data_IF_300387454130
#
_entry.id   IF_300387454130
#
_cell.length_a   1.000
_cell.length_b   1.000
_cell.length_c   1.000
_cell.angle_alpha   90.00
_cell.angle_beta   90.00
_cell.angle_gamma   90.00
#
_symmetry.space_group_name_H-M   'P 1'
#
loop_
_entity.id
_entity.type
_entity.pdbx_description
1 polymer ?
#
# COMPACT_ATOMS: atom_id res chain seq x y z
N UNK A 1 -10.56 -27.99 -9.36
CA UNK A 1 -10.29 -26.83 -8.44
C UNK A 1 -8.42 -26.91 -7.93
N UNK A 2 -7.87 -27.92 -8.04
CA UNK A 2 -6.47 -28.16 -8.03
C UNK A 2 -5.81 -27.95 -9.05
N UNK A 3 -5.85 -27.79 -10.83
CA UNK A 3 -5.30 -27.11 -12.01
C UNK A 3 -5.71 -25.62 -11.75
N UNK A 4 -6.53 -24.97 -11.27
CA UNK A 4 -6.51 -23.88 -11.57
C UNK A 4 -5.94 -22.85 -10.38
N UNK A 5 -5.94 -23.56 -8.88
CA UNK A 5 -4.86 -22.92 -7.96
C UNK A 5 -3.25 -23.30 -8.80
N UNK A 6 -2.99 -24.18 -9.26
CA UNK A 6 -1.38 -24.41 -9.69
C UNK A 6 -1.58 -23.39 -10.84
N UNK A 7 -2.90 -23.36 -11.37
CA UNK A 7 -2.49 -21.54 -12.99
C UNK A 7 -1.68 -20.85 -12.04
N UNK A 8 -2.58 -20.08 -10.75
CA UNK A 8 -2.38 -19.39 -10.20
C UNK A 8 -1.49 -19.28 -8.96
N UNK A 9 -0.61 -20.21 -9.23
CA UNK A 9 1.10 -20.58 -8.42
C UNK A 9 0.29 -20.75 -6.92
N UNK A 10 -0.67 -21.42 -6.67
CA UNK A 10 -1.05 -21.23 -5.65
C UNK A 10 -1.13 -22.96 -5.00
N UNK A 11 -0.41 -23.91 -5.51
CA UNK A 11 -0.62 -25.52 -5.70
C UNK A 11 -0.43 -26.04 -4.31
N UNK A 12 0.51 -25.20 -3.60
CA UNK A 12 0.70 -25.69 -2.33
C UNK A 12 0.10 -25.27 -1.17
N UNK A 13 -0.29 -25.70 0.68
CA UNK A 13 -0.77 -25.37 1.35
C UNK A 13 -0.15 -23.80 1.79
N UNK A 14 1.05 -23.77 1.92
CA UNK A 14 2.26 -22.49 2.15
C UNK A 14 1.55 -21.61 1.21
N UNK A 15 1.50 -21.72 0.33
CA UNK A 15 1.58 -20.63 -0.49
C UNK A 15 -0.16 -20.07 -0.67
N UNK A 16 -0.69 -20.84 -0.47
CA UNK A 16 -2.17 -20.71 -0.14
C UNK A 16 -2.69 -19.76 0.78
N UNK A 17 -2.07 -20.02 2.15
CA UNK A 17 -1.65 -19.75 3.51
C UNK A 17 -1.29 -18.37 3.85
N UNK A 18 -0.12 -17.91 2.57
CA UNK A 18 0.35 -16.98 2.46
C UNK A 18 -0.35 -16.13 1.63
N UNK A 19 -0.82 -16.32 0.55
CA UNK A 19 -1.74 -15.14 -0.40
C UNK A 19 -2.91 -14.99 0.46
N UNK A 20 -3.75 -15.82 1.46
CA UNK A 20 -4.56 -15.60 2.48
C UNK A 20 -4.46 -14.52 4.01
N UNK A 21 -2.93 -13.94 3.66
CA UNK A 21 -2.85 -12.96 4.68
C UNK A 21 -3.43 -11.70 3.96
N UNK A 22 -2.86 -12.08 2.65
CA UNK A 22 -3.51 -10.42 1.72
C UNK A 22 -5.12 -10.33 1.93
N UNK A 23 -5.67 -11.59 1.98
CA UNK A 23 -6.68 -10.75 1.98
C UNK A 23 -7.61 -11.17 3.43
N UNK A 24 -6.37 -10.92 4.36
CA UNK A 24 -6.68 -10.57 5.88
C UNK A 24 -6.24 -9.09 6.14
N UNK A 25 -5.06 -8.52 5.76
CA UNK A 25 -4.52 -7.31 5.65
C UNK A 25 -5.29 -6.43 4.52
N UNK A 26 -5.78 -6.86 3.76
CA UNK A 26 -6.69 -5.71 2.94
C UNK A 26 -7.64 -5.00 3.48
N UNK A 27 -8.33 -5.62 4.32
CA UNK A 27 -9.94 -4.97 4.89
C UNK A 27 -9.26 -4.00 5.92
N UNK A 28 -7.71 -3.87 6.57
CA UNK A 28 -7.55 -2.80 6.99
C UNK A 28 -6.69 -1.36 6.06
N UNK A 29 -6.36 -1.73 5.20
CA UNK A 29 -6.35 -0.32 3.81
C UNK A 29 -7.78 0.04 3.57
N UNK A 30 -8.68 -0.81 3.42
CA UNK A 30 -10.04 -0.47 2.74
C UNK A 30 -10.38 0.55 4.16
N UNK A 31 -10.90 -0.17 4.87
CA UNK A 31 -11.80 0.52 6.03
C UNK A 31 -11.18 1.67 6.76
N UNK A 32 -9.81 1.15 7.10
CA UNK A 32 -9.21 1.82 8.46
C UNK A 32 -8.57 3.27 7.14
N UNK A 33 -7.40 2.96 6.24
CA UNK A 33 -6.78 3.58 5.99
C UNK A 33 -7.94 4.73 4.73
N UNK A 34 -8.80 3.57 3.53
CA UNK A 34 -9.00 4.61 2.69
C UNK A 34 -9.92 5.12 2.98
N UNK A 35 -11.48 4.13 3.62
CA UNK A 35 -12.93 4.71 3.73
C UNK A 35 -13.73 4.80 4.76
N UNK A 36 -13.35 4.31 5.88
CA UNK A 36 -14.59 4.63 7.22
C UNK A 36 -13.90 5.55 8.26
N UNK A 37 -12.77 4.98 8.53
CA UNK A 37 -12.04 6.01 9.36
C UNK A 37 -11.87 7.70 9.25
N UNK A 38 -11.36 7.82 8.04
CA UNK A 38 -11.65 9.09 7.81
C UNK A 38 -12.66 9.51 8.03
N UNK A 39 -13.39 9.38 7.09
CA UNK A 39 -14.74 9.63 7.65
C UNK A 39 -15.45 10.18 8.68
N UNK A 40 -15.57 9.00 9.43
CA UNK A 40 -15.87 9.11 11.18
C UNK A 40 -14.55 10.04 11.62
N UNK A 41 -13.52 9.95 11.83
CA UNK A 41 -12.38 10.60 12.18
C UNK A 41 -13.24 12.74 11.87
N UNK A 42 -13.26 12.60 10.64
CA UNK A 42 -13.86 14.40 10.28
C UNK A 42 -14.80 14.70 10.95
N UNK A 43 -15.86 13.72 10.90
CA UNK A 43 -17.35 13.69 11.52
C UNK A 43 -17.83 13.63 12.74
N UNK A 44 -16.93 13.03 13.65
CA UNK A 44 -17.04 12.69 15.08
C UNK A 44 -15.93 12.48 15.17
N UNK A 45 -14.77 12.08 15.70
CA UNK A 45 -13.55 12.20 16.48
C UNK A 45 -12.89 13.76 16.42
N UNK A 46 -12.75 14.29 15.14
CA UNK A 46 -12.70 15.61 15.08
C UNK A 46 -13.68 16.61 15.05
N UNK A 47 -14.67 16.67 15.28
CA UNK A 47 -16.20 17.71 15.39
C UNK A 47 -15.66 19.03 15.47
N UNK A 48 -15.05 18.90 16.71
CA UNK A 48 -14.78 20.03 17.50
C UNK A 48 -13.43 20.92 16.77
N UNK A 49 -12.76 20.20 15.67
CA UNK A 49 -12.00 21.23 15.21
C UNK A 49 -12.56 21.67 13.77
N UNK A 50 -11.89 22.87 13.07
CA UNK A 50 -12.11 23.42 12.06
C UNK A 50 -11.66 22.43 10.45
N UNK A 51 -12.14 22.18 9.91
CA UNK A 51 -12.40 20.74 8.67
C UNK A 51 -10.87 20.84 8.65
N UNK A 52 -10.35 21.59 7.63
CA UNK A 52 -8.95 21.75 7.77
C UNK A 52 -7.69 21.68 8.28
N UNK A 53 -8.10 21.87 9.59
CA UNK A 53 -7.37 21.93 10.83
C UNK A 53 -7.08 20.07 10.92
N UNK A 54 -8.27 19.75 10.80
CA UNK A 54 -8.53 18.26 11.21
C UNK A 54 -7.96 17.27 9.97
N UNK A 55 -7.96 18.17 8.81
CA UNK A 55 -7.43 17.20 7.57
C UNK A 55 -5.76 16.85 7.32
N UNK A 56 -5.59 18.41 8.16
CA UNK A 56 -3.70 18.89 8.23
C UNK A 56 -3.36 17.75 9.16
N UNK A 57 -3.98 17.61 10.33
CA UNK A 57 -3.55 16.20 11.54
C UNK A 57 -3.63 15.11 11.03
N UNK A 58 -4.55 14.66 10.34
CA UNK A 58 -4.95 13.56 9.90
C UNK A 58 -3.54 13.54 8.66
N UNK A 59 -3.61 14.37 7.70
CA UNK A 59 -2.40 13.74 7.04
C UNK A 59 -0.63 13.85 8.27
N UNK A 60 -1.04 14.77 8.57
CA UNK A 60 0.45 14.56 9.80
C UNK A 60 0.68 13.14 10.20
N UNK A 61 -0.44 12.70 10.72
CA UNK A 61 -0.47 11.18 11.62
C UNK A 61 -0.23 10.05 10.58
N UNK A 62 -0.67 10.68 9.31
CA UNK A 62 -0.49 9.59 8.26
C UNK A 62 1.01 9.35 8.03
N UNK A 63 1.93 10.63 7.40
CA UNK A 63 3.29 10.70 6.95
C UNK A 63 3.71 10.47 8.27
N UNK A 64 3.55 10.53 9.71
CA UNK A 64 4.27 10.48 10.98
C UNK A 64 3.94 8.29 11.21
N UNK A 65 3.25 7.91 10.67
CA UNK A 65 2.91 6.44 11.22
C UNK A 65 4.15 5.94 9.58
N UNK A 66 4.35 6.64 8.53
CA UNK A 66 5.30 5.86 7.23
C UNK A 66 6.19 5.79 8.25
N UNK A 67 6.93 7.28 8.45
CA UNK A 67 8.02 7.45 8.98
C UNK A 67 8.81 6.61 9.88
N UNK A 68 7.89 6.18 10.88
CA UNK A 68 8.06 5.07 12.01
C UNK A 68 8.61 3.64 11.78
N UNK A 69 7.46 3.72 10.27
CA UNK A 69 8.02 1.89 9.63
C UNK A 69 9.02 2.13 8.91
N UNK A 70 9.44 3.33 8.41
CA UNK A 70 10.18 3.63 7.43
C UNK A 70 12.17 2.94 8.24
N UNK A 71 12.30 4.00 9.97
CA UNK A 71 13.02 4.05 10.25
C UNK A 71 13.26 2.09 11.38
N UNK A 72 12.01 1.68 11.89
CA UNK A 72 12.03 0.50 12.10
C UNK A 72 12.33 -0.87 11.49
N UNK A 73 11.31 -0.86 10.22
CA UNK A 73 11.28 -1.87 9.24
C UNK A 73 13.10 -2.16 8.70
N UNK A 74 13.70 -1.77 8.52
CA UNK A 74 14.78 -2.07 7.59
C UNK A 74 15.66 -2.49 9.11
N UNK A 75 15.99 -1.92 10.61
CA UNK A 75 16.00 -2.66 12.03
C UNK A 75 15.80 -3.99 12.09
N UNK A 76 14.71 -4.25 12.08
CA UNK A 76 14.00 -5.21 12.69
C UNK A 76 14.06 -6.68 11.28
N UNK A 77 14.49 -5.66 10.25
CA UNK A 77 14.62 -6.97 8.76
C UNK A 77 15.88 -7.61 9.26
N UNK A 78 16.89 -6.64 9.48
CA UNK A 78 18.12 -7.52 9.20
C UNK A 78 18.27 -8.26 10.45
N UNK A 79 17.93 -8.08 11.80
CA UNK A 79 17.23 -8.80 12.48
C UNK A 79 16.72 -10.01 12.56
N UNK A 80 15.57 -9.92 11.88
CA UNK A 80 14.99 -11.14 11.11
C UNK A 80 15.73 -12.27 10.39
N UNK A 81 16.20 -11.47 9.12
CA UNK A 81 17.30 -12.19 8.18
C UNK A 81 18.33 -13.20 9.05
N UNK A 82 19.02 -12.90 10.14
CA UNK A 82 19.79 -13.82 10.81
C UNK A 82 19.18 -14.93 11.66
N UNK A 83 18.26 -14.52 12.13
CA UNK A 83 17.24 -15.32 13.18
C UNK A 83 15.97 -15.70 13.46
N UNK A 84 15.85 -16.94 13.29
CA UNK A 84 14.62 -17.49 12.61
C UNK A 84 13.32 -16.74 13.93
N UNK A 85 12.75 -15.15 13.08
CA UNK A 85 12.31 -14.61 14.43
C UNK A 85 11.43 -13.92 13.18
N UNK A 86 11.25 -14.45 12.10
CA UNK A 86 10.38 -13.40 11.00
C UNK A 86 8.76 -13.08 11.27
N UNK A 87 8.18 -14.70 11.57
CA UNK A 87 6.57 -14.69 11.69
C UNK A 87 6.50 -14.76 13.42
N UNK A 88 7.56 -14.56 14.33
CA UNK A 88 7.30 -13.76 15.82
C UNK A 88 7.06 -12.63 15.60
N UNK A 89 8.06 -11.36 14.33
CA UNK A 89 8.01 -10.32 14.62
C UNK A 89 6.43 -9.69 14.16
N UNK A 90 6.21 -10.73 12.81
CA UNK A 90 4.85 -10.13 12.38
C UNK A 90 4.03 -10.57 13.12
N UNK A 91 3.89 -12.03 14.29
CA UNK A 91 2.54 -11.81 15.02
C UNK A 91 2.78 -10.44 15.97
N UNK A 92 3.90 -10.15 16.71
CA UNK A 92 3.93 -8.34 17.63
C UNK A 92 3.26 -7.25 16.92
N UNK A 93 3.13 -7.09 15.62
CA UNK A 93 2.88 -6.05 14.93
C UNK A 93 1.54 -6.33 14.44
N UNK A 94 1.28 -7.77 14.26
CA UNK A 94 -0.08 -8.11 13.70
C UNK A 94 -1.18 -8.05 15.19
N UNK A 95 -0.46 -7.97 16.41
CA UNK A 95 -1.20 -7.75 17.89
C UNK A 95 -1.24 -6.58 18.12
N UNK A 96 -0.25 -5.82 18.08
CA UNK A 96 -0.24 -4.31 18.72
C UNK A 96 -1.03 -3.46 16.92
N UNK A 97 -1.09 -4.02 16.36
CA UNK A 97 -2.26 -3.21 15.23
C UNK A 97 -3.43 -4.15 14.86
N UNK A 98 -4.23 -4.95 15.68
CA UNK A 98 -4.94 -5.67 16.10
C UNK A 98 -5.59 -5.35 17.26
N UNK A 99 -4.55 -4.98 18.15
CA UNK A 99 -5.57 -4.06 19.76
C UNK A 99 -5.99 -2.48 19.01
N UNK A 100 -4.85 -1.67 18.65
CA UNK A 100 -5.00 -0.67 18.31
C UNK A 100 -6.66 -0.43 17.41
N UNK A 101 -6.80 -1.29 16.40
CA UNK A 101 -7.77 -1.29 15.70
C UNK A 101 -8.82 -1.68 16.41
N UNK A 102 -9.05 -2.44 17.32
CA UNK A 102 -9.98 -3.09 18.08
C UNK A 102 -10.70 -1.88 18.76
N UNK A 103 -9.38 -0.63 19.40
CA UNK A 103 -9.50 0.08 20.56
C UNK A 103 -10.68 0.89 19.49
N UNK A 104 -10.51 0.89 18.12
CA UNK A 104 -11.15 2.60 17.59
C UNK A 104 -12.64 2.31 17.77
N UNK A 105 -13.47 1.25 18.07
CA UNK A 105 -14.76 1.37 18.61
C UNK A 105 -14.69 2.10 20.27
N UNK A 106 -14.10 2.18 20.77
CA UNK A 106 -14.35 3.33 21.92
C UNK A 106 -14.03 4.84 21.76
N UNK A 107 -13.49 5.34 20.16
CA UNK A 107 -13.86 6.70 19.69
C UNK A 107 -14.70 7.14 19.64
N UNK A 108 -15.04 8.27 21.11
CA UNK A 108 -16.11 9.50 21.08
C UNK A 108 -15.89 10.61 19.96
N UNK A 109 -16.51 11.30 20.28
CA UNK A 109 -17.14 12.76 19.81
C UNK A 109 -15.79 13.46 20.40
N UNK A 110 -15.16 14.51 19.26
CA UNK A 110 -14.21 15.20 20.15
C UNK A 110 -12.76 14.25 20.25
N UNK A 111 -12.61 12.83 20.16
CA UNK A 111 -11.42 12.26 20.85
C UNK A 111 -10.20 12.38 19.63
N UNK A 112 -9.87 13.71 18.79
CA UNK A 112 -9.29 13.52 17.99
C UNK A 112 -7.88 12.88 17.72
N UNK A 113 -7.04 13.02 19.06
CA UNK A 113 -6.22 12.51 19.78
C UNK A 113 -6.06 11.55 19.60
N UNK A 114 -6.72 10.76 20.41
CA UNK A 114 -7.31 9.25 20.50
C UNK A 114 -7.05 8.63 19.56
N UNK A 115 -8.08 9.22 18.95
CA UNK A 115 -8.15 8.80 17.09
C UNK A 115 -7.09 8.43 16.02
N UNK A 116 -6.33 9.61 16.01
CA UNK A 116 -5.18 9.73 15.65
C UNK A 116 -4.01 8.94 16.11
N UNK A 117 -3.79 8.66 17.48
CA UNK A 117 -2.73 7.78 18.34
C UNK A 117 -3.48 6.58 17.46
N UNK A 118 -4.45 5.78 17.71
CA UNK A 118 -4.61 4.28 17.48
C UNK A 118 -5.02 4.18 15.75
N UNK A 119 -4.96 5.51 15.05
CA UNK A 119 -4.61 5.40 13.72
C UNK A 119 -3.15 4.97 13.22
N UNK A 120 -2.30 5.71 13.80
CA UNK A 120 -0.60 5.35 13.94
C UNK A 120 -0.41 4.28 14.00
N UNK A 121 -0.74 4.12 15.66
CA UNK A 121 -0.66 2.77 15.91
C UNK A 121 -0.87 1.52 14.87
N UNK A 122 -1.85 1.66 14.94
CA UNK A 122 -2.54 0.67 13.74
C UNK A 122 -1.57 0.48 12.40
N UNK A 123 -1.54 1.93 11.43
CA UNK A 123 -0.56 1.92 10.53
C UNK A 123 1.07 0.95 10.49
N UNK A 124 1.24 1.19 11.98
CA UNK A 124 2.95 1.00 12.56
C UNK A 124 2.44 -0.50 11.96
N UNK A 125 1.47 -0.90 12.57
CA UNK A 125 1.09 -2.67 12.78
C UNK A 125 0.98 -3.01 11.74
N UNK A 126 -0.17 -2.59 10.32
CA UNK A 126 0.28 -3.47 9.73
C UNK A 126 1.37 -3.19 8.45
N UNK A 127 2.04 -1.97 8.52
CA UNK A 127 3.21 -1.52 7.87
C UNK A 127 4.53 -2.63 8.38
N UNK A 128 4.51 -2.82 9.18
CA UNK A 128 5.53 -3.46 10.31
C UNK A 128 4.97 -5.19 9.74
N UNK A 129 3.94 -5.80 9.90
CA UNK A 129 3.57 -6.93 9.19
C UNK A 129 4.26 -7.82 7.97
N UNK A 130 3.63 -6.10 7.08
CA UNK A 130 4.19 -6.33 5.53
C UNK A 130 5.56 -6.80 5.05
N UNK A 131 6.44 -6.01 6.31
CA UNK A 131 7.97 -6.54 6.07
C UNK A 131 8.13 -7.60 6.34
N UNK A 132 7.38 -8.16 7.26
CA UNK A 132 7.89 -9.86 7.35
C UNK A 132 7.17 -10.82 6.34
N UNK A 133 5.66 -10.59 6.49
CA UNK A 133 5.19 -11.07 5.53
C UNK A 133 5.72 -11.40 3.86
N UNK A 134 6.08 -10.20 3.25
CA UNK A 134 6.97 -10.17 1.85
C UNK A 134 8.34 -11.00 2.29
N UNK A 135 8.49 -10.69 3.12
CA UNK A 135 10.10 -12.04 3.17
C UNK A 135 9.70 -12.91 3.66
N UNK A 136 8.90 -13.69 3.39
CA UNK A 136 8.56 -15.20 3.60
C UNK A 136 8.45 -15.72 2.21
N UNK A 137 7.50 -14.79 1.08
CA UNK A 137 7.13 -15.16 -0.37
C UNK A 137 8.58 -16.06 -1.05
N UNK A 138 9.66 -15.28 -0.60
CA UNK A 138 10.99 -15.92 -1.91
C UNK A 138 11.63 -17.86 -1.08
N UNK A 139 11.20 -18.13 0.28
CA UNK A 139 11.51 -19.27 0.55
C UNK A 139 10.65 -19.72 0.54
N UNK A 140 8.95 -19.99 0.43
CA UNK A 140 8.13 -20.84 -0.09
C UNK A 140 7.28 -21.14 -1.68
N UNK A 141 7.85 -20.22 -2.42
CA UNK A 141 7.86 -20.04 -3.62
C UNK A 141 9.00 -20.19 -4.52
N UNK A 142 8.82 -20.81 -5.89
CA UNK A 142 10.08 -21.37 -6.59
C UNK A 142 9.92 -19.86 -7.31
N UNK A 143 11.52 -19.42 -8.00
CA UNK A 143 11.65 -17.80 -8.53
C UNK A 143 10.87 -17.96 -10.10
N UNK A 144 10.59 -18.86 -10.01
CA UNK A 144 10.02 -18.34 -11.30
C UNK A 144 8.50 -18.41 -11.19
N UNK A 145 8.07 -18.78 -10.26
CA UNK A 145 6.45 -18.47 -10.01
C UNK A 145 6.43 -17.06 -8.47
N UNK A 146 7.50 -16.62 -8.34
CA UNK A 146 7.01 -15.82 -7.46
C UNK A 146 6.43 -14.59 -7.81
N UNK A 147 6.39 -14.07 -9.25
CA UNK A 147 5.49 -12.90 -9.86
C UNK A 147 3.99 -13.33 -9.86
N UNK A 148 3.50 -14.34 -10.19
CA UNK A 148 1.89 -15.37 -10.42
C UNK A 148 1.57 -15.52 -8.72
N UNK A 149 2.85 -15.80 -8.06
CA UNK A 149 2.01 -16.17 -6.59
C UNK A 149 2.28 -14.55 -6.29
N UNK A 150 2.59 -13.71 -6.00
CA UNK A 150 2.32 -12.02 -5.85
C UNK A 150 1.13 -11.49 -6.50
N UNK A 151 0.87 -11.84 -7.74
CA UNK A 151 -0.30 -10.99 -8.21
C UNK A 151 -1.62 -12.32 -7.95
N UNK A 152 -1.92 -13.29 -7.34
CA UNK A 152 -2.84 -13.91 -6.75
C UNK A 152 -3.06 -13.52 -5.47
N UNK A 153 -2.05 -13.46 -5.06
CA UNK A 153 -2.41 -12.65 -3.75
C UNK A 153 -2.96 -11.05 -3.29
N UNK A 154 -2.09 -10.43 -4.19
CA UNK A 154 -3.06 -9.39 -4.54
C UNK A 154 -4.49 -9.09 -5.15
N UNK A 155 -5.13 -9.79 -5.86
CA UNK A 155 -6.13 -10.42 -6.43
C UNK A 155 -6.78 -10.59 -4.88
N UNK A 156 -6.55 -11.79 -4.44
CA UNK A 156 -6.97 -12.36 -3.16
C UNK A 156 -7.38 -11.00 -1.98
N UNK A 157 -6.63 -10.45 -1.96
CA UNK A 157 -6.48 -9.36 -1.07
C UNK A 157 -7.36 -8.50 -1.23
N UNK A 158 -7.62 -7.37 -2.79
CA UNK A 158 -8.61 -7.16 -2.90
C UNK A 158 -10.23 -7.50 -2.81
N UNK A 159 -10.74 -8.85 -3.47
CA UNK A 159 -11.95 -9.57 -2.49
C UNK A 159 -11.92 -9.37 -1.17
N UNK A 160 -10.62 -10.24 -0.23
CA UNK A 160 -10.98 -10.02 1.16
C UNK A 160 -11.21 -8.63 1.65
N UNK A 161 -10.36 -7.22 1.29
CA UNK A 161 -10.73 -6.17 1.54
C UNK A 161 -11.89 -5.57 0.77
N UNK A 162 -12.99 -5.74 0.04
CA UNK A 162 -13.97 -5.92 -0.98
C UNK A 162 -15.01 -6.43 -0.11
N UNK A 163 -14.87 -7.27 0.44
CA UNK A 163 -16.32 -8.18 1.08
C UNK A 163 -16.07 -7.74 2.72
N UNK A 164 -15.56 -7.51 3.11
CA UNK A 164 -15.30 -6.94 4.45
C UNK A 164 -15.83 -5.36 4.47
N UNK A 165 -15.47 -4.62 3.28
CA UNK A 165 -16.21 -3.44 3.04
C UNK A 165 -17.63 -3.18 3.06
N UNK A 166 -18.22 -4.35 2.33
CA UNK A 166 -19.51 -5.16 2.07
C UNK A 166 -20.41 -5.11 2.58
N UNK A 167 -20.11 -6.26 3.47
CA UNK A 167 -20.37 -6.37 5.27
C UNK A 167 -20.56 -5.41 5.83
N UNK A 168 -19.44 -4.23 5.92
CA UNK A 168 -19.62 -2.85 6.62
C UNK A 168 -20.10 -2.16 6.44
N UNK A 169 -20.07 -1.89 5.05
CA UNK A 169 -21.74 -1.48 4.38
C UNK A 169 -22.86 -1.48 5.00
N UNK A 170 -23.28 -2.73 4.73
CA UNK A 170 -24.35 -3.41 5.02
C UNK A 170 -24.83 -3.07 6.36
N UNK A 171 -24.40 -3.29 7.85
CA UNK A 171 -23.51 -2.99 8.96
C UNK A 171 -24.28 -1.65 9.37
N UNK A 172 -23.95 -0.46 8.45
CA UNK A 172 -24.17 0.73 8.95
C UNK A 172 -25.44 1.20 8.51
N UNK A 173 -25.57 0.23 7.36
CA UNK A 173 -26.88 0.98 6.70
C UNK A 173 -28.16 0.15 7.38
N UNK A 174 -28.11 -0.81 7.97
CA UNK A 174 -28.77 -1.74 8.87
C UNK A 174 -28.13 -2.74 9.83
N UNK A 175 -28.66 -1.46 10.69
CA UNK A 175 -27.41 -1.77 11.76
C UNK A 175 -28.63 -2.88 13.16
N UNK A 176 -29.72 -2.97 12.50
CA UNK A 176 -30.42 -3.97 13.56
C UNK A 176 -30.58 -5.06 13.09
N UNK A 177 -29.92 -5.55 11.96
CA UNK A 177 -29.94 -7.08 10.99
C UNK A 177 -28.50 -7.48 12.05
N UNK A 178 -27.53 -6.89 12.64
CA UNK A 178 -26.77 -7.12 13.36
C UNK A 178 -26.66 -6.70 14.80
N UNK A 179 -27.92 -6.78 15.52
CA UNK A 179 -28.10 -6.46 16.84
C UNK A 179 -27.46 -4.77 17.22
N UNK A 180 -27.21 -4.45 17.12
CA UNK A 180 -26.62 -2.94 16.99
C UNK A 180 -27.71 -1.79 16.98
N UNK A 181 -27.49 -1.07 17.99
CA UNK A 181 -28.54 0.14 18.14
C UNK A 181 -28.63 1.05 17.48
N UNK A 182 -27.65 1.35 17.08
CA UNK A 182 -27.87 2.92 16.22
C UNK A 182 -26.48 2.63 15.14
N UNK A 183 -27.02 4.06 13.98
CA UNK A 183 -25.58 3.99 12.62
C UNK A 183 -24.11 4.06 13.58
N UNK A 184 -23.76 5.27 14.51
CA UNK A 184 -23.17 5.53 15.28
C UNK A 184 -21.66 4.41 15.93
N UNK A 185 -22.53 3.03 16.85
CA UNK A 185 -22.36 2.01 17.36
C UNK A 185 -21.94 0.99 15.84
N UNK A 186 -22.82 1.00 14.77
CA UNK A 186 -22.15 0.06 13.29
C UNK A 186 -21.19 0.28 12.72
N UNK A 187 -20.82 2.03 13.06
CA UNK A 187 -19.48 2.91 12.46
C UNK A 187 -18.27 2.16 13.31
N UNK A 188 -18.58 1.79 14.65
CA UNK A 188 -17.46 1.53 15.59
C UNK A 188 -17.47 0.07 15.87
N UNK A 189 -18.10 -0.38 15.43
CA UNK A 189 -18.25 -1.91 15.27
C UNK A 189 -17.73 -2.16 14.00
N UNK A 190 -18.01 -1.46 13.02
CA UNK A 190 -16.62 -1.99 11.53
C UNK A 190 -15.69 -0.91 11.49
N UNK A 191 -15.12 -0.54 12.14
CA UNK A 191 -13.51 -0.26 12.54
C UNK A 191 -13.05 -1.81 13.21
N UNK A 192 -13.59 -1.62 14.76
CA UNK A 192 -13.52 -2.89 15.47
C UNK A 192 -13.57 -4.40 14.47
N UNK A 193 -14.28 -4.37 13.65
CA UNK A 193 -14.08 -6.19 12.75
C UNK A 193 -13.25 -6.21 11.67
N UNK A 194 -12.82 -5.03 11.47
CA UNK A 194 -11.34 -5.26 11.02
C UNK A 194 -9.95 -5.88 11.99
N UNK A 195 -9.84 -5.40 12.95
CA UNK A 195 -9.27 -6.12 13.81
C UNK A 195 -9.69 -7.85 13.82
N UNK A 196 -10.76 -8.20 14.51
CA UNK A 196 -11.28 -9.64 13.64
C UNK A 196 -10.91 -10.38 12.42
N UNK A 197 -11.52 -10.09 11.66
CA UNK A 197 -11.19 -10.45 9.96
C UNK A 197 -9.48 -10.47 9.96
N UNK A 198 -8.51 -9.29 9.95
CA UNK A 198 -7.10 -9.45 10.14
C UNK A 198 -6.35 -10.86 10.57
N UNK A 199 -7.08 -10.94 12.74
CA UNK A 199 -6.37 -11.88 13.30
C UNK A 199 -6.32 -13.14 12.69
N UNK A 200 -8.01 -13.61 12.28
CA UNK A 200 -8.78 -15.06 12.25
C UNK A 200 -7.82 -15.43 10.77
N UNK A 201 -8.10 -14.56 9.80
CA UNK A 201 -7.61 -14.54 8.48
C UNK A 201 -6.20 -14.68 8.08
N UNK A 202 -5.35 -14.46 9.17
CA UNK A 202 -3.73 -14.47 9.47
C UNK A 202 -3.54 -15.94 10.20
N UNK A 203 -4.30 -16.66 10.71
CA UNK A 203 -4.22 -17.92 11.48
C UNK A 203 -3.53 -19.06 10.15
N UNK A 204 -3.93 -18.90 9.09
CA UNK A 204 -3.02 -20.21 8.20
C UNK A 204 -2.02 -19.78 8.03
N UNK A 205 -1.53 -18.51 8.02
CA UNK A 205 -0.13 -18.23 7.69
C UNK A 205 0.76 -18.63 8.70
N UNK A 206 0.32 -18.16 9.65
CA UNK A 206 0.84 -18.93 11.37
C UNK A 206 1.03 -20.47 11.06
N UNK A 207 0.04 -21.01 10.90
CA UNK A 207 0.04 -22.65 10.82
C UNK A 207 0.49 -23.51 9.79
N UNK A 208 0.54 -22.85 8.37
CA UNK A 208 1.16 -23.94 7.39
C UNK A 208 2.36 -22.97 6.80
N UNK A 209 2.67 -21.58 7.03
CA UNK A 209 4.19 -21.12 5.98
C UNK A 209 5.23 -21.76 7.43
N UNK A 210 6.30 -22.42 6.81
CA UNK A 210 7.02 -22.40 7.52
C UNK A 210 8.04 -21.25 8.26
N UNK A 211 8.70 -20.93 9.16
CA UNK A 211 9.76 -20.06 9.61
C UNK A 211 11.32 -20.39 8.78
N UNK A 212 11.64 -19.37 7.74
CA UNK A 212 13.00 -19.41 7.11
C UNK A 212 13.74 -19.70 7.89
N UNK A 213 14.80 -20.55 7.86
CA UNK A 213 16.33 -20.46 8.35
C UNK A 213 16.72 -19.33 8.70
N UNK A 214 17.49 -19.23 9.82
CA UNK A 214 18.49 -17.76 9.71
C UNK A 214 19.33 -17.69 9.20
N UNK A 215 20.47 -17.63 7.84
CA UNK A 215 21.39 -17.06 7.68
C UNK A 215 22.36 -16.13 8.57
N UNK A 216 22.66 -16.88 9.04
CA UNK A 216 23.95 -16.65 9.66
C UNK A 216 24.15 -17.02 11.17
N UNK A 217 25.69 -16.74 11.77
CA UNK A 217 26.27 -16.58 13.15
C UNK A 217 25.70 -15.50 13.96
N UNK A 218 25.06 -15.42 15.00
CA UNK A 218 24.90 -14.22 15.69
C UNK A 218 25.97 -13.93 15.13
N UNK A 219 25.99 -12.38 14.92
CA UNK A 219 27.51 -11.70 15.17
C UNK A 219 27.74 -11.29 16.52
N UNK A 220 28.79 -11.42 17.29
CA UNK A 220 29.28 -11.15 18.43
C UNK A 220 29.52 -10.00 18.99
N UNK A 221 29.00 -8.61 17.67
CA UNK A 221 28.96 -7.66 18.35
C UNK A 221 27.32 -7.14 17.27
N UNK A 222 26.45 -7.08 17.77
CA UNK A 222 24.68 -7.10 17.26
C UNK A 222 24.95 -5.81 16.11
N UNK A 223 24.27 -5.92 14.98
CA UNK A 223 24.19 -5.74 13.87
C UNK A 223 23.63 -3.89 14.57
N UNK A 224 24.24 -3.47 15.23
CA UNK A 224 24.08 -1.80 15.08
C UNK A 224 23.04 -1.04 14.21
N UNK A 225 21.93 -0.06 14.22
CA UNK A 225 21.93 0.96 12.91
C UNK A 225 22.62 0.86 11.83
N UNK A 226 23.82 1.18 12.47
CA UNK A 226 25.21 1.86 11.57
C UNK A 226 25.63 0.26 10.59
N UNK A 227 25.14 -0.48 10.73
CA UNK A 227 25.31 -1.67 10.31
C UNK A 227 23.97 -1.80 9.07
N UNK A 228 23.18 -1.76 9.41
CA UNK A 228 21.82 -1.61 8.60
C UNK A 228 22.11 -0.66 7.09
N UNK A 229 22.14 0.23 7.82
CA UNK A 229 22.22 1.69 7.43
C UNK A 229 23.39 1.69 6.57
N UNK A 230 24.55 0.93 6.55
CA UNK A 230 25.73 0.85 5.20
C UNK A 230 25.05 -0.19 4.85
N UNK A 231 24.55 -1.28 4.95
CA UNK A 231 23.96 -2.13 4.07
C UNK A 231 23.41 -1.93 2.86
N UNK A 232 22.28 -0.89 3.23
CA UNK A 232 20.88 -0.27 2.33
C UNK A 232 22.34 0.52 1.63
N UNK A 233 22.94 1.53 1.63
CA UNK A 233 24.04 2.17 0.89
C UNK A 233 24.80 1.39 -0.03
N UNK A 234 25.11 0.51 0.47
CA UNK A 234 26.27 -0.46 -0.67
C UNK A 234 25.15 -0.93 -1.47
N UNK A 235 24.12 -1.74 -0.87
CA UNK A 235 22.97 -1.89 -2.33
C UNK A 235 22.36 -0.27 -3.15
N UNK A 236 22.41 0.29 -2.95
CA UNK A 236 21.88 1.65 -3.64
C UNK A 236 23.07 2.13 -4.16
N UNK A 237 24.56 2.28 -3.97
CA UNK A 237 25.43 2.43 -4.95
C UNK A 237 25.71 1.46 -6.33
N UNK A 238 25.27 -0.20 -5.24
CA UNK A 238 25.12 -0.70 -6.46
C UNK A 238 24.29 -1.13 -7.35
N UNK A 239 22.79 -0.50 -7.02
CA UNK A 239 22.08 -0.50 -7.82
C UNK A 239 22.09 0.82 -8.97
N UNK A 240 22.78 2.05 -8.72
CA UNK A 240 23.25 3.29 -9.16
C UNK A 240 24.17 2.52 -10.43
N UNK A 241 24.75 1.30 -10.72
CA UNK A 241 25.67 0.72 -12.02
C UNK A 241 24.12 0.86 -12.64
N UNK A 242 23.11 0.09 -12.53
CA UNK A 242 21.94 -0.07 -13.29
C UNK A 242 21.43 1.63 -13.41
N UNK A 243 21.88 2.42 -14.11
CA UNK A 243 21.21 3.97 -14.75
C UNK A 243 20.10 3.97 -14.76
N UNK A 244 19.26 3.03 -15.77
CA UNK A 244 17.98 2.92 -15.96
C UNK A 244 16.97 2.37 -15.16
N UNK A 245 17.69 1.10 -14.19
CA UNK A 245 16.68 0.72 -13.34
C UNK A 245 16.50 1.82 -11.86
N UNK A 246 17.61 1.98 -11.86
CA UNK A 246 17.47 3.60 -10.89
C UNK A 246 16.79 4.37 -11.02
N UNK A 247 16.68 5.17 -12.31
CA UNK A 247 16.17 6.29 -12.70
C UNK A 247 14.56 5.85 -12.90
N UNK A 248 14.12 4.69 -13.23
CA UNK A 248 12.86 4.03 -13.31
C UNK A 248 12.71 4.00 -11.22
N UNK A 249 13.64 3.47 -10.67
CA UNK A 249 12.84 3.80 -9.24
C UNK A 249 12.87 5.46 -8.16
N UNK A 250 13.39 5.95 -8.51
CA UNK A 250 12.86 7.34 -8.38
C UNK A 250 11.80 8.01 -9.25
N UNK A 251 11.72 7.44 -10.43
CA UNK A 251 10.08 7.64 -10.82
C UNK A 251 9.35 7.05 -10.52
N UNK A 252 9.33 5.56 -10.03
CA UNK A 252 8.41 5.25 -9.38
C UNK A 252 7.96 6.09 -8.15
N UNK A 253 9.00 5.87 -6.69
CA UNK A 253 8.85 6.49 -5.84
C UNK A 253 7.96 8.07 -5.48
N UNK A 254 7.90 8.75 -6.79
CA UNK A 254 7.33 9.79 -6.59
C UNK A 254 6.09 9.60 -7.27
N UNK A 255 5.88 8.82 -8.34
CA UNK A 255 4.19 8.86 -8.68
C UNK A 255 3.88 7.99 -7.95
N UNK A 256 4.30 6.98 -7.37
CA UNK A 256 3.66 5.97 -6.44
C UNK A 256 3.16 6.90 -5.41
N UNK A 257 3.64 8.32 -4.86
CA UNK A 257 3.98 8.96 -3.78
C UNK A 257 2.19 9.65 -3.90
N UNK A 258 2.34 10.19 -4.94
CA UNK A 258 1.33 10.59 -5.47
C UNK A 258 -0.33 9.66 -5.47
N UNK A 259 0.26 8.76 -6.49
CA UNK A 259 -0.98 7.65 -5.84
C UNK A 259 -1.07 7.42 -4.79
N UNK A 260 -0.28 7.03 -3.43
CA UNK A 260 -0.52 6.84 -2.23
C UNK A 260 -1.27 7.98 -1.63
N UNK A 261 -0.78 9.17 -1.92
CA UNK A 261 -1.54 10.35 -1.82
C UNK A 261 -2.83 10.21 -1.63
N UNK A 262 -3.66 10.03 -3.12
CA UNK A 262 -4.88 10.12 -3.66
C UNK A 262 -5.31 8.95 -2.66
N UNK A 263 -5.14 7.96 -2.30
CA UNK A 263 -5.75 6.96 -1.93
C UNK A 263 -6.18 6.92 0.06
N UNK A 264 -5.05 8.18 0.59
CA UNK A 264 -4.64 8.27 1.55
C UNK A 264 -6.04 9.72 1.67
N UNK A 265 -5.77 10.24 1.11
CA UNK A 265 -6.48 11.26 1.50
C UNK A 265 -7.59 12.19 0.61
N UNK A 266 -8.16 11.29 -0.37
CA UNK A 266 -9.43 11.36 -0.97
C UNK A 266 -10.78 11.38 -0.60
N UNK A 267 -10.75 10.49 0.51
CA UNK A 267 -12.22 10.34 1.61
C UNK A 267 -11.52 11.37 2.49
N UNK A 268 -10.97 11.74 3.19
CA UNK A 268 -11.29 13.15 4.15
C UNK A 268 -11.31 14.25 3.21
N UNK A 269 -10.56 14.54 2.14
CA UNK A 269 -11.07 15.56 1.68
C UNK A 269 -12.66 15.92 1.19
N UNK A 270 -12.84 14.52 0.68
CA UNK A 270 -14.30 14.59 0.18
C UNK A 270 -15.83 15.19 1.31
N UNK A 271 -14.88 14.47 2.50
CA UNK A 271 -15.63 14.34 3.51
C UNK A 271 -15.44 15.97 4.10
N UNK A 272 -14.31 16.66 3.91
CA UNK A 272 -14.28 18.12 4.44
C UNK A 272 -14.94 18.74 3.36
N UNK A 273 -15.41 18.51 1.68
CA UNK A 273 -16.22 19.43 0.90
C UNK A 273 -17.03 19.23 1.66
N UNK A 274 -18.22 18.65 2.44
CA UNK A 274 -19.54 17.80 2.52
C UNK A 274 -20.04 17.31 2.11
N UNK A 275 -19.14 15.73 0.67
CA UNK A 275 -19.60 15.18 0.27
C UNK A 275 -20.62 14.09 0.75
N UNK A 276 -21.68 13.55 -0.08
CA UNK A 276 -22.76 12.53 0.62
C UNK A 276 -21.45 11.44 0.99
N UNK A 277 -21.57 10.44 2.50
CA UNK A 277 -20.91 9.31 3.30
C UNK A 277 -20.89 8.38 2.28
N UNK A 278 -22.39 8.40 1.88
CA UNK A 278 -22.55 6.73 1.60
C UNK A 278 -22.44 6.53 0.27
N UNK A 279 -21.89 7.84 -0.74
CA UNK A 279 -22.10 7.49 -1.55
C UNK A 279 -20.59 7.40 -2.10
N UNK A 280 -19.68 8.36 -1.46
CA UNK A 280 -18.30 7.86 -1.29
C UNK A 280 -18.23 6.48 -0.76
N UNK A 281 -18.27 5.67 0.20
CA UNK A 281 -18.24 4.73 0.23
C UNK A 281 -18.42 3.48 -0.20
N UNK A 282 -19.95 4.20 -1.26
CA UNK A 282 -20.65 3.24 -2.76
C UNK A 282 -19.01 3.28 -3.69
N UNK A 283 -18.40 4.60 -4.15
CA UNK A 283 -17.53 4.75 -4.72
C UNK A 283 -16.38 3.95 -4.95
N UNK A 284 -15.78 4.08 -3.38
CA UNK A 284 -14.53 3.61 -3.11
C UNK A 284 -14.42 1.77 -3.08
N UNK A 285 -16.27 1.30 -3.08
CA UNK A 285 -15.88 -0.47 -2.97
C UNK A 285 -16.19 -0.60 -4.43
N UNK A 286 -16.62 0.37 -5.77
CA UNK A 286 -16.58 0.12 -6.82
C UNK A 286 -15.28 0.19 -7.31
N UNK A 287 -14.75 1.05 -6.64
CA UNK A 287 -12.38 1.13 -7.22
C UNK A 287 -12.52 -0.32 -7.02
N UNK A 288 -12.42 -0.99 -5.94
CA UNK A 288 -12.03 -2.50 -5.92
C UNK A 288 -12.34 -3.07 -6.95
N UNK A 289 -13.57 -3.23 -7.83
CA UNK A 289 -14.34 -4.22 -8.89
C UNK A 289 -13.37 -3.59 -9.89
N UNK A 290 -13.38 -2.10 -10.38
CA UNK A 290 -13.18 -1.95 -11.34
C UNK A 290 -11.08 -2.50 -11.44
N UNK A 291 -10.96 -2.06 -10.71
CA UNK A 291 -9.63 -2.47 -10.84
C UNK A 291 -8.92 -3.76 -11.75
N UNK A 292 -9.62 -4.99 -11.09
CA UNK A 292 -9.60 -6.12 -11.54
C UNK A 292 -9.30 -6.81 -13.00
N UNK A 293 -10.57 -5.82 -13.82
CA UNK A 293 -10.40 -5.97 -15.19
C UNK A 293 -9.08 -5.21 -15.82
N UNK A 294 -9.57 -3.84 -15.34
CA UNK A 294 -8.17 -3.06 -16.26
C UNK A 294 -6.92 -3.32 -15.94
N UNK A 295 -6.01 -3.84 -14.44
CA UNK A 295 -5.09 -4.48 -14.27
C UNK A 295 -4.91 -5.23 -15.88
N UNK A 296 -5.55 -6.33 -16.17
CA UNK A 296 -5.22 -7.07 -17.11
C UNK A 296 -5.62 -6.69 -18.33
N UNK A 297 -6.03 -5.27 -18.58
CA UNK A 297 -6.40 -4.58 -20.12
C UNK A 297 -4.91 -3.58 -20.19
N UNK A 298 -4.23 -3.55 -18.78
CA UNK A 298 -3.32 -2.63 -19.27
C UNK A 298 -1.90 -3.59 -19.17
N UNK A 299 -1.98 -4.92 -19.02
CA UNK A 299 -1.10 -5.82 -19.54
C UNK A 299 -1.29 -5.89 -21.00
N UNK A 300 -2.19 -5.81 -21.62
CA UNK A 300 -2.79 -6.41 -22.68
C UNK A 300 -2.17 -5.22 -23.68
N UNK A 301 -2.36 -3.65 -23.15
CA UNK A 301 -1.83 -2.46 -23.50
C UNK A 301 -0.53 -2.70 -23.60
N UNK A 302 0.50 -2.80 -22.83
CA UNK A 302 1.60 -3.10 -22.60
C UNK A 302 2.49 -4.04 -23.22
N UNK A 303 1.44 -5.22 -23.95
CA UNK A 303 2.17 -5.57 -25.01
C UNK A 303 2.27 -5.03 -26.26
N UNK A 304 1.15 -4.21 -26.44
CA UNK A 304 1.13 -3.59 -27.68
C UNK A 304 2.04 -2.32 -27.75
N UNK A 305 2.35 -1.92 -27.30
CA UNK A 305 3.37 -0.41 -27.04
C UNK A 305 3.80 0.22 -25.73
N UNK A 306 4.54 -1.10 -25.64
CA UNK A 306 5.44 -1.32 -24.16
C UNK A 306 4.89 -0.78 -22.96
N UNK A 307 5.50 -1.25 -22.14
CA UNK A 307 5.65 -0.95 -20.38
C UNK A 307 5.77 0.79 -19.98
N UNK A 308 6.69 1.35 -20.40
CA UNK A 308 6.41 2.43 -20.31
C UNK A 308 5.83 3.48 -20.96
N UNK A 309 5.17 3.57 -22.13
CA UNK A 309 4.34 3.86 -22.22
C UNK A 309 2.98 4.24 -21.95
N UNK A 310 2.92 3.19 -21.59
CA UNK A 310 1.40 2.11 -20.94
C UNK A 310 1.73 2.85 -19.28
N UNK A 311 2.69 2.92 -18.69
CA UNK A 311 2.91 3.69 -17.30
C UNK A 311 2.38 5.23 -17.37
N UNK A 312 2.98 5.76 -18.97
CA UNK A 312 2.78 7.09 -19.06
C UNK A 312 1.25 7.30 -19.32
N UNK A 313 0.53 6.40 -19.80
CA UNK A 313 -0.64 7.04 -20.20
C UNK A 313 -1.32 6.96 -18.76
N UNK A 314 -1.13 5.75 -17.69
CA UNK A 314 -1.46 5.88 -16.41
C UNK A 314 -1.60 7.55 -15.56
N UNK A 315 -0.19 7.77 -15.55
CA UNK A 315 0.15 9.10 -15.05
C UNK A 315 -0.59 10.60 -15.45
N UNK A 316 -0.75 10.35 -16.91
CA UNK A 316 -1.68 11.35 -17.05
C UNK A 316 -2.73 11.40 -16.99
N UNK A 317 -3.60 10.29 -16.66
CA UNK A 317 -5.11 10.14 -16.24
C UNK A 317 -4.71 10.11 -14.74
N UNK A 318 -3.98 9.93 -14.01
CA UNK A 318 -3.81 10.36 -12.88
C UNK A 318 -3.34 11.81 -12.32
N UNK A 319 -2.89 12.97 -13.40
CA UNK A 319 -3.10 14.18 -13.23
C UNK A 319 -4.10 14.55 -14.14
N UNK A 320 -4.59 14.12 -14.35
CA UNK A 320 -6.41 14.49 -14.84
C UNK A 320 -7.52 14.13 -13.78
N UNK A 321 -6.96 13.07 -13.16
CA UNK A 321 -8.10 12.28 -12.04
C UNK A 321 -7.65 13.82 -10.67
N UNK A 322 -6.33 14.30 -10.82
CA UNK A 322 -5.84 15.73 -9.14
C UNK A 322 -6.61 16.56 -9.44
N UNK A 323 -6.18 17.14 -11.38
CA UNK A 323 -7.30 18.70 -11.63
C UNK A 323 -8.34 18.56 -11.47
N UNK A 324 -9.42 17.45 -11.75
CA UNK A 324 -10.71 17.35 -11.69
C UNK A 324 -10.77 17.27 -10.02
N UNK A 325 -10.14 16.41 -9.06
CA UNK A 325 -10.45 16.70 -7.79
C UNK A 325 -10.42 18.25 -7.27
N UNK A 326 -9.56 19.43 -7.92
CA UNK A 326 -9.52 20.37 -7.25
C UNK A 326 -10.52 20.79 -7.80
N UNK A 327 -11.85 20.39 -8.68
CA UNK A 327 -12.88 21.45 -9.03
C UNK A 327 -14.30 20.39 -8.63
N UNK A 328 -13.38 19.80 -7.77
CA UNK A 328 -14.60 18.57 -7.13
C UNK A 328 -15.74 19.21 -5.99
N UNK A 329 -17.06 18.54 -6.57
CA UNK A 329 -18.17 19.66 -5.68
C UNK A 329 -19.79 18.47 -5.83
N UNK A 330 -19.40 17.47 -6.15
CA UNK A 330 -20.33 16.52 -6.31
C UNK A 330 -19.77 15.09 -6.00
N UNK A 331 -20.96 14.61 -5.33
CA UNK A 331 -20.88 12.93 -5.22
C UNK A 331 -20.27 12.04 -6.45
N UNK A 332 -21.59 12.42 -7.03
CA UNK A 332 -21.11 11.84 -8.79
C UNK A 332 -19.89 12.04 -9.85
N UNK A 333 -19.02 13.07 -9.14
CA UNK A 333 -18.14 13.45 -9.74
C UNK A 333 -16.91 12.66 -8.96
N UNK A 334 -17.68 12.57 -8.06
CA UNK A 334 -15.96 11.71 -6.86
C UNK A 334 -16.54 10.27 -7.55
N UNK A 335 -17.35 9.94 -7.58
CA UNK A 335 -17.82 8.50 -8.44
C UNK A 335 -16.42 8.23 -9.67
N UNK A 336 -16.87 9.17 -10.32
CA UNK A 336 -16.42 9.07 -11.84
C UNK A 336 -14.87 9.23 -11.25
N UNK A 337 -14.56 9.65 -10.38
CA UNK A 337 -12.54 9.81 -10.28
C UNK A 337 -12.48 8.35 -9.65
N UNK A 338 -12.98 7.92 -8.57
CA UNK A 338 -13.05 6.92 -8.15
C UNK A 338 -12.83 5.63 -9.50
N UNK A 339 -13.75 5.40 -9.81
CA UNK A 339 -13.78 4.97 -11.56
C UNK A 339 -12.27 4.90 -12.56
N UNK A 340 -11.90 6.47 -12.59
CA UNK A 340 -10.55 6.29 -13.33
C UNK A 340 -9.51 6.11 -12.01
N UNK A 341 -9.78 6.57 -11.00
CA UNK A 341 -8.18 5.59 -10.11
C UNK A 341 -8.20 3.84 -10.32
N UNK A 342 -9.50 3.21 -10.41
CA UNK A 342 -9.58 2.11 -10.29
C UNK A 342 -9.36 1.42 -11.74
N UNK A 343 -9.55 2.18 -12.84
CA UNK A 343 -8.52 2.19 -14.46
C UNK A 343 -7.27 1.74 -14.04
N UNK A 344 -6.93 2.91 -13.61
CA UNK A 344 -5.20 2.77 -13.99
C UNK A 344 -4.28 2.45 -12.51
N UNK A 345 -4.90 2.36 -11.24
CA UNK A 345 -3.87 2.04 -10.53
C UNK A 345 -3.28 0.45 -10.18
N UNK A 346 -3.94 -0.38 -10.52
CA UNK A 346 -3.47 -1.63 -10.55
C UNK A 346 -2.40 -1.89 -12.02
N UNK A 347 -2.91 -1.53 -12.72
CA UNK A 347 -2.01 -1.33 -14.27
C UNK A 347 -0.58 -0.69 -14.02
N UNK A 348 -0.79 0.74 -13.39
CA UNK A 348 0.48 1.16 -13.57
C UNK A 348 1.39 0.77 -12.73
N UNK A 349 1.13 0.00 -11.31
CA UNK A 349 1.96 -0.33 -10.21
C UNK A 349 2.40 -1.70 -10.73
N UNK A 350 1.61 -2.53 -11.60
CA UNK A 350 2.35 -3.86 -11.89
C UNK A 350 2.92 -4.26 -13.43
N UNK A 351 3.05 -2.79 -13.77
CA UNK A 351 4.15 -2.34 -15.22
C UNK A 351 5.07 -1.67 -14.63
N UNK A 352 5.25 -1.32 -13.44
CA UNK A 352 6.33 -0.27 -13.17
C UNK A 352 6.98 -1.74 -12.64
N UNK A 353 6.49 -2.61 -11.34
CA UNK A 353 7.20 -3.24 -11.40
C UNK A 353 7.71 -4.35 -11.84
N UNK A 354 7.41 -4.98 -13.21
CA UNK A 354 7.85 -5.56 -13.94
C UNK A 354 8.98 -5.07 -15.05
N UNK A 355 8.98 -3.70 -15.48
CA UNK A 355 9.99 -2.76 -15.82
C UNK A 355 10.77 -2.88 -15.03
N UNK A 356 10.66 -2.57 -13.70
CA UNK A 356 12.00 -2.79 -13.32
C UNK A 356 12.73 -4.21 -12.91
N UNK A 357 11.81 -5.42 -13.10
CA UNK A 357 12.02 -6.36 -13.28
C UNK A 357 13.45 -7.12 -14.44
N UNK A 358 12.84 -6.33 -15.41
CA UNK A 358 13.49 -6.38 -16.69
C UNK A 358 14.88 -6.03 -16.95
N UNK A 359 15.09 -4.83 -15.74
CA UNK A 359 16.48 -3.81 -15.89
C UNK A 359 17.35 -4.49 -14.59
N UNK A 360 17.22 -4.90 -14.01
CA UNK A 360 18.18 -5.76 -13.17
C UNK A 360 18.56 -7.15 -13.13
N UNK A 361 19.86 -7.71 -13.02
CA UNK A 361 20.18 -8.72 -12.88
C UNK A 361 19.24 -10.42 -11.90
N UNK A 362 19.37 -11.60 -12.36
CA UNK A 362 18.69 -12.18 -12.08
C UNK A 362 18.71 -12.15 -10.30
N UNK A 363 20.49 -13.04 -10.54
CA UNK A 363 21.01 -13.47 -9.22
C UNK A 363 20.88 -11.80 -8.12
N UNK A 364 20.71 -11.08 -8.70
CA UNK A 364 20.56 -9.98 -7.55
C UNK A 364 19.26 -9.71 -7.47
N UNK A 365 18.11 -9.97 -8.20
CA UNK A 365 16.89 -9.69 -8.41
C UNK A 365 16.21 -9.65 -6.66
N UNK A 366 16.19 -10.19 -5.95
CA UNK A 366 16.16 -10.46 -4.35
C UNK A 366 16.48 -9.11 -3.19
N UNK A 367 18.02 -8.95 -3.82
CA UNK A 367 18.14 -7.69 -2.90
C UNK A 367 17.87 -6.48 -3.77
N UNK A 368 17.54 -6.04 -5.20
CA UNK A 368 17.18 -5.10 -5.86
C UNK A 368 15.36 -5.17 -5.57
N UNK A 369 14.49 -5.74 -5.53
CA UNK A 369 13.52 -5.69 -5.19
C UNK A 369 13.02 -5.80 -3.61
N UNK A 370 13.82 -6.00 -2.74
CA UNK A 370 13.95 -5.56 -1.55
C UNK A 370 13.41 -3.88 -1.06
N UNK A 371 14.78 -3.47 -2.22
CA UNK A 371 15.15 -2.09 -2.43
C UNK A 371 13.62 -1.36 -3.34
N UNK A 372 13.18 -2.03 -4.22
CA UNK A 372 11.60 -1.57 -4.62
C UNK A 372 11.08 -1.48 -3.34
N UNK A 373 10.15 -2.87 -3.04
CA UNK A 373 9.81 -2.37 -2.01
C UNK A 373 9.88 -1.68 -0.64
N UNK A 374 11.09 -1.60 -0.72
CA UNK A 374 11.10 0.06 0.23
C UNK A 374 10.89 1.30 -0.21
N UNK A 375 11.21 1.20 -1.30
CA UNK A 375 10.77 2.18 -1.92
C UNK A 375 9.18 2.76 -2.31
N UNK A 376 8.42 1.57 -2.62
CA UNK A 376 7.12 1.17 -2.63
C UNK A 376 6.18 1.64 -1.19
N UNK A 377 7.24 1.44 -0.17
CA UNK A 377 6.58 1.49 1.26
C UNK A 377 7.14 3.46 1.23
N UNK A 378 7.83 3.48 1.09
CA UNK A 378 8.22 4.95 1.38
C UNK A 378 7.40 6.20 0.52
N UNK A 379 7.02 5.62 -0.21
CA UNK A 379 5.73 6.21 -1.13
C UNK A 379 5.03 6.43 -0.23
N UNK A 380 4.32 7.36 -0.26
CA UNK A 380 2.96 8.09 1.10
C UNK A 380 4.14 9.14 2.04
N UNK A 381 5.15 9.57 2.08
CA UNK A 381 5.59 10.20 2.68
C UNK A 381 5.12 11.52 2.42
N UNK A 382 6.20 11.96 0.95
CA UNK A 382 6.14 13.08 1.28
C UNK A 382 4.94 13.79 0.34
N UNK A 383 4.32 13.09 0.23
CA UNK A 383 2.88 13.48 -0.63
C UNK A 383 1.58 13.87 0.52
N UNK A 384 1.30 13.21 1.41
CA UNK A 384 0.58 13.89 2.48
C UNK A 384 1.19 14.77 3.34
N UNK A 385 2.62 14.37 3.42
CA UNK A 385 3.35 15.80 4.31
C UNK A 385 3.19 17.23 3.16
N UNK A 386 3.23 17.08 2.02
CA UNK A 386 3.10 18.46 1.09
C UNK A 386 1.67 18.80 1.33
N UNK A 387 0.80 18.03 1.25
CA UNK A 387 -0.62 17.88 1.50
C UNK A 387 -0.87 18.63 2.64
N UNK A 388 -0.46 18.18 3.86
CA UNK A 388 -0.94 18.98 5.45
C UNK A 388 0.01 20.11 4.97
N UNK A 389 0.89 20.27 5.00
CA UNK A 389 1.67 21.75 4.63
C UNK A 389 1.25 23.27 3.97
N UNK A 390 0.54 22.62 2.42
CA UNK A 390 -0.51 23.13 1.76
C UNK A 390 -1.72 23.45 2.39
N UNK A 391 -2.11 22.64 2.86
CA UNK A 391 -3.32 23.05 3.72
C UNK A 391 -3.47 23.66 5.05
N UNK A 392 -1.57 23.66 5.59
CA UNK A 392 -1.57 24.29 7.04
C UNK A 392 -1.91 25.84 6.75
N UNK A 393 -0.74 25.93 5.31
CA UNK A 393 -0.64 27.71 4.43
C UNK A 393 -1.93 28.11 4.08
N UNK A 394 -2.15 27.34 3.27
CA UNK A 394 -3.30 27.74 2.39
C UNK A 394 -4.53 28.01 2.99
N UNK A 395 -5.25 27.04 4.13
CA UNK A 395 -6.35 26.77 4.55
C UNK A 395 -7.37 25.89 3.51
N UNK A 396 -6.80 24.95 2.71
CA UNK A 396 -7.68 25.07 1.83
C UNK A 396 -7.40 23.19 1.17
N UNK A 397 -7.51 22.06 1.37
CA UNK A 397 -7.33 21.30 0.82
C UNK A 397 -7.96 20.89 -0.59
N UNK A 398 -8.42 21.88 -1.23
CA UNK A 398 -8.60 21.99 -2.81
C UNK A 398 -7.01 22.26 -3.56
N UNK A 399 -6.10 23.25 -2.35
CA UNK A 399 -5.11 23.94 -3.61
C UNK A 399 -3.74 22.21 -3.11
N UNK A 400 -4.30 21.74 -1.97
CA UNK A 400 -3.52 20.22 -1.36
C UNK A 400 -3.55 19.82 -2.46
N UNK A 401 -5.06 19.16 -2.64
CA UNK A 401 -5.07 18.39 -3.89
C UNK A 401 -4.63 18.61 -5.11
N UNK A 402 -4.34 20.03 -5.53
CA UNK A 402 -3.87 19.70 -6.82
C UNK A 402 -2.11 20.00 -6.64
N UNK A 403 -1.45 20.16 -5.52
CA UNK A 403 -0.12 19.86 -5.37
C UNK A 403 0.39 18.41 -5.39
N UNK A 404 -0.57 17.40 -5.77
CA UNK A 404 -0.18 16.46 -6.00
C UNK A 404 0.09 15.91 -7.39
N UNK A 405 -0.40 16.75 -7.95
CA UNK A 405 -0.45 17.01 -9.83
C UNK A 405 1.49 16.98 -9.95
N UNK A 406 2.38 17.98 -9.13
CA UNK A 406 3.82 18.08 -8.82
C UNK A 406 4.37 16.13 -8.92
N UNK A 407 3.96 15.54 -8.16
CA UNK A 407 4.28 14.36 -8.07
C UNK A 407 4.12 13.30 -9.35
N UNK A 408 3.34 13.34 -10.35
CA UNK A 408 3.02 12.75 -11.51
C UNK A 408 3.99 13.15 -12.74
N UNK A 409 4.07 14.75 -12.19
CA UNK A 409 4.41 15.12 -13.46
C UNK A 409 6.24 15.33 -13.19
N UNK A 410 7.02 15.29 -12.06
CA UNK A 410 8.26 15.25 -12.01
C UNK A 410 8.38 13.46 -12.35
N UNK A 411 7.82 12.95 -12.16
CA UNK A 411 7.76 11.40 -12.09
C UNK A 411 8.12 11.34 -13.29
N UNK A 412 6.81 11.69 -14.26
CA UNK A 412 6.91 11.48 -15.61
C UNK A 412 8.00 11.64 -16.36
N UNK A 413 8.47 13.25 -15.70
CA UNK A 413 9.77 13.63 -16.26
C UNK A 413 10.98 12.59 -16.06
N UNK A 414 11.11 12.33 -14.63
CA UNK A 414 12.08 11.37 -14.75
C UNK A 414 12.37 10.23 -15.17
N UNK A 415 10.74 9.57 -15.60
CA UNK A 415 10.48 8.25 -16.46
C UNK A 415 10.53 8.26 -18.09
N UNK A 416 10.63 9.74 -18.47
CA UNK A 416 11.32 9.88 -19.64
C UNK A 416 12.73 9.83 -19.91
N UNK A 417 13.66 9.71 -18.92
CA UNK A 417 14.95 9.68 -19.14
C UNK A 417 16.01 8.15 -19.12
N UNK A 418 14.46 7.37 -19.06
CA UNK A 418 14.75 5.91 -18.71
C UNK A 418 14.48 5.18 -20.32
N UNK A 419 15.83 4.60 -20.35
CA UNK A 419 16.15 4.23 -21.80
C UNK A 419 15.88 2.45 -21.05
N UNK A 420 14.74 1.90 -22.02
CA UNK A 420 14.55 0.13 -21.35
C UNK A 420 15.34 -0.59 -22.05
N UNK A 421 15.41 -0.27 -23.49
CA UNK A 421 16.54 -1.19 -24.26
C UNK A 421 17.90 -0.95 -24.02
N UNK A 422 18.84 -0.09 -23.33
CA UNK A 422 20.04 0.15 -22.71
C UNK A 422 19.62 -0.58 -21.31
N UNK A 423 19.00 -0.51 -20.77
CA UNK A 423 18.47 -0.98 -18.66
C UNK A 423 18.77 -2.25 -19.37
N UNK A 424 17.87 -3.22 -20.38
CA UNK A 424 18.17 -4.55 -20.98
C UNK A 424 19.63 -4.93 -21.38
N UNK A 425 20.02 -4.21 -22.24
CA UNK A 425 21.39 -4.60 -22.59
C UNK A 425 22.46 -4.45 -21.55
N UNK A 426 22.49 -3.87 -20.49
CA UNK A 426 23.56 -3.53 -19.39
C UNK A 426 23.20 -4.79 -18.34
N UNK A 427 22.01 -5.10 -18.27
CA UNK A 427 21.55 -6.63 -17.41
C UNK A 427 22.15 -7.27 -18.95
N UNK A 428 22.53 -7.67 -19.68
CA UNK A 428 22.88 -8.94 -20.79
C UNK A 428 24.19 -8.92 -20.73
N UNK A 429 24.90 -8.07 -20.62
CA UNK A 429 26.54 -7.60 -20.56
C UNK A 429 26.66 -7.88 -19.27
N UNK A 430 26.11 -8.20 -18.23
CA UNK A 430 26.47 -7.96 -16.77
C UNK A 430 26.84 -9.79 -17.06
N UNK A 431 25.16 -10.25 -17.23
CA UNK A 431 25.53 -11.86 -17.57
C UNK A 431 25.78 -12.64 -18.16
N UNK A 432 26.58 -12.14 -19.10
CA UNK A 432 27.81 -12.68 -20.35
C UNK A 432 28.96 -12.66 -19.74
N UNK A 433 29.26 -11.51 -19.32
CA UNK A 433 30.41 -11.52 -18.21
C UNK A 433 30.90 -12.32 -16.86
N UNK A 434 29.77 -13.14 -16.85
CA UNK A 434 29.78 -14.27 -15.80
C UNK A 434 29.88 -16.05 -16.20
N UNK A 435 29.45 -15.85 -17.28
CA UNK A 435 29.36 -17.01 -17.87
C UNK A 435 30.97 -17.03 -18.37
N UNK A 436 31.93 -18.44 -17.30
CA UNK A 436 33.03 -18.81 -17.95
C UNK A 436 33.58 -19.24 -19.51
#
# INVERSE_FOLDING_TARGET
MSRLLDRLGLGTRALRAWAMYDWANSAFQTTIIAVVFPIYYQKVAAADLAAPVATSRFAWATTGSILIVAIVAPLLGSVADRVPIKKRLLAVFLGIGAVATAAMFFIGRGDWLFALTLFVIGNVGVAGTIVFYESLLPHIAPPAQLDRVSTAGYAIGYVGGGVLLAVNVVMMAKPEWFGLPDRDTAVRASLASVAVWWVVFSIPLFRHVPEPPGHGEPAAGGIGFAGAVRGLIATLRELRRYRHAFLLLLAFLLYNDGVQTIIRMATIYGTEIGLDDNAMIGALLVTQFVGIPFAFLFGILADRIGAKPAIFGGLAVYSVITIMGYFLRTSSQFFTLCVMVGMVQGGTQALSRSLFASMIPKEKSSEFFSFFGVFERYAGVLGPAVFAWVVAHSGSSRSAILSVVGFFVIGAAILAFVNVEEGRAAVAEANSARTP
#
